data_IF_230559096330
#
_entry.id   IF_230559096330
#
_cell.length_a   1.000
_cell.length_b   1.000
_cell.length_c   1.000
_cell.angle_alpha   90.00
_cell.angle_beta   90.00
_cell.angle_gamma   90.00
#
_symmetry.space_group_name_H-M   'P 1'
#
loop_
_entity.id
_entity.type
_entity.pdbx_description
1 polymer ?
#
# COMPACT_ATOMS: atom_id res chain seq x y z
N UNK A 1 -17.93 -6.21 14.40
CA UNK A 1 -16.59 -6.46 14.75
C UNK A 1 -15.61 -5.44 15.15
N UNK A 2 -14.75 -5.97 16.64
CA UNK A 2 -14.20 -4.63 16.94
C UNK A 2 -12.93 -4.43 16.18
N UNK A 3 -12.89 -3.23 16.28
CA UNK A 3 -11.40 -2.56 15.28
C UNK A 3 -10.22 -2.34 15.41
N UNK A 4 -10.04 -3.73 16.19
CA UNK A 4 -8.65 -4.54 16.25
C UNK A 4 -8.27 -5.96 16.02
N UNK A 5 -9.17 -6.50 15.28
CA UNK A 5 -9.19 -8.23 14.71
C UNK A 5 -8.65 -8.53 13.46
N UNK A 6 -7.94 -7.27 12.67
CA UNK A 6 -7.24 -7.28 11.25
C UNK A 6 -6.82 -6.64 10.84
N UNK A 7 -5.60 -6.71 10.02
CA UNK A 7 -4.43 -7.98 10.39
C UNK A 7 -2.95 -6.66 10.28
N UNK A 8 -1.85 -6.70 10.86
CA UNK A 8 -0.37 -6.36 10.40
C UNK A 8 -0.38 -6.24 8.70
N UNK A 9 -0.19 -5.69 7.80
CA UNK A 9 0.25 -5.90 6.21
C UNK A 9 -0.14 -7.22 5.75
N UNK A 10 -1.73 -6.26 4.79
CA UNK A 10 -2.36 -7.47 3.50
C UNK A 10 -1.43 -7.86 2.95
N UNK A 11 -1.55 -9.22 2.99
CA UNK A 11 -0.50 -10.48 2.34
C UNK A 11 0.81 -11.03 2.81
N UNK A 12 1.53 -9.90 4.19
CA UNK A 12 1.98 -10.33 4.91
C UNK A 12 1.88 -11.12 5.93
N UNK A 13 0.89 -10.60 7.02
CA UNK A 13 0.42 -11.35 8.22
C UNK A 13 0.10 -12.70 8.35
N UNK A 14 -0.83 -13.12 6.90
CA UNK A 14 -1.06 -14.28 6.63
C UNK A 14 -0.25 -15.08 6.10
N UNK A 15 1.07 -14.82 5.76
CA UNK A 15 2.05 -15.51 5.44
C UNK A 15 3.48 -15.15 5.69
N UNK A 16 3.50 -14.25 7.14
CA UNK A 16 4.55 -13.83 7.37
C UNK A 16 5.60 -15.10 8.39
N UNK A 17 4.59 -16.46 9.08
CA UNK A 17 5.39 -17.14 9.68
C UNK A 17 5.67 -18.98 8.42
N UNK A 18 4.42 -18.50 7.78
CA UNK A 18 4.80 -19.56 6.39
C UNK A 18 5.90 -19.19 5.41
N UNK A 19 6.51 -17.62 4.41
CA UNK A 19 7.52 -17.01 4.67
C UNK A 19 8.64 -16.91 5.14
N UNK A 20 9.00 -16.93 6.61
CA UNK A 20 9.72 -17.18 7.35
C UNK A 20 10.22 -18.67 7.31
N UNK A 21 9.32 -19.70 7.49
CA UNK A 21 9.86 -21.07 7.90
C UNK A 21 10.24 -21.09 6.45
N UNK A 22 9.33 -21.09 5.39
CA UNK A 22 10.14 -21.46 3.77
C UNK A 22 11.28 -20.87 3.38
N UNK A 23 11.86 -19.74 3.90
CA UNK A 23 13.20 -19.02 3.68
C UNK A 23 14.10 -19.70 4.76
N UNK A 24 13.87 -20.21 6.18
CA UNK A 24 14.24 -20.73 7.36
C UNK A 24 14.84 -22.15 6.78
N UNK A 25 13.82 -22.79 6.24
CA UNK A 25 14.03 -24.39 5.93
C UNK A 25 14.63 -24.51 4.34
N UNK A 26 14.64 -23.67 3.49
CA UNK A 26 15.12 -23.52 1.85
C UNK A 26 13.91 -24.09 1.24
N UNK A 27 12.76 -24.02 1.67
CA UNK A 27 11.33 -24.03 0.72
C UNK A 27 10.57 -23.19 0.09
N UNK A 28 11.54 -22.09 0.18
CA UNK A 28 10.34 -21.16 -0.71
C UNK A 28 10.86 -20.76 -1.94
N UNK A 29 10.23 -21.44 -3.05
CA UNK A 29 10.67 -22.09 -4.11
C UNK A 29 10.67 -20.76 -5.30
N UNK A 30 10.59 -19.38 -4.51
CA UNK A 30 10.90 -18.38 -5.46
C UNK A 30 12.18 -17.47 -4.51
N UNK A 31 12.49 -18.01 -3.63
CA UNK A 31 13.24 -16.93 -2.53
C UNK A 31 12.51 -15.88 -2.55
N UNK A 32 11.02 -15.70 -2.43
CA UNK A 32 10.27 -14.28 -1.95
C UNK A 32 10.46 -13.86 -0.88
N UNK A 33 11.13 -12.42 -1.05
CA UNK A 33 11.62 -11.85 0.17
C UNK A 33 9.96 -11.79 1.03
N UNK A 34 10.72 -11.68 2.81
CA UNK A 34 9.65 -11.80 3.71
C UNK A 34 9.98 -9.94 3.53
N UNK A 35 7.98 -9.30 3.53
CA UNK A 35 8.15 -7.81 3.49
C UNK A 35 7.29 -7.29 4.35
N UNK A 36 8.05 -6.37 5.55
CA UNK A 36 7.36 -5.69 6.56
C UNK A 36 7.48 -4.52 6.68
N UNK A 37 5.85 -4.15 6.06
CA UNK A 37 5.60 -2.87 5.67
C UNK A 37 5.47 -2.27 6.74
N UNK A 38 6.32 -0.41 6.54
CA UNK A 38 5.58 0.65 7.31
C UNK A 38 4.24 0.33 7.68
N UNK A 39 3.91 1.14 8.58
CA UNK A 39 2.22 1.25 8.64
C UNK A 39 2.01 2.24 7.16
N UNK A 40 2.27 3.03 6.75
CA UNK A 40 2.86 3.64 5.84
C UNK A 40 3.84 3.74 4.61
N UNK A 41 3.64 3.40 3.09
CA UNK A 41 4.55 4.08 2.16
C UNK A 41 4.64 5.42 2.37
N UNK A 42 6.12 6.01 1.87
CA UNK A 42 6.23 7.25 1.44
C UNK A 42 4.83 7.84 0.57
N UNK A 43 4.77 8.54 0.43
CA UNK A 43 3.65 9.60 -0.05
C UNK A 43 3.76 10.23 -1.34
N UNK A 44 2.87 10.13 -2.51
CA UNK A 44 3.76 11.35 -3.23
C UNK A 44 2.18 12.36 -3.66
N UNK A 45 2.44 13.38 -4.41
CA UNK A 45 1.53 14.65 -3.97
C UNK A 45 1.28 14.75 -5.84
N UNK A 46 0.14 14.90 -6.26
CA UNK A 46 -0.18 15.22 -7.80
C UNK A 46 -0.30 16.47 -7.91
N UNK A 47 -0.38 17.35 -8.89
CA UNK A 47 -0.36 18.80 -9.18
C UNK A 47 -1.66 19.28 -8.97
N UNK A 48 -2.93 18.43 -8.38
CA UNK A 48 -4.05 19.08 -8.46
C UNK A 48 -4.12 19.07 -6.22
N UNK A 49 -2.77 18.62 -5.77
CA UNK A 49 -2.52 18.56 -4.32
C UNK A 49 -3.20 17.75 -3.72
N UNK A 50 -3.18 16.36 -4.32
CA UNK A 50 -4.36 14.97 -3.92
C UNK A 50 -3.10 14.40 -3.10
N UNK A 51 -2.69 13.96 -2.03
CA UNK A 51 -1.57 12.99 -1.48
C UNK A 51 -2.39 11.20 -1.42
N UNK A 52 -1.12 10.61 -2.38
CA UNK A 52 -1.63 9.22 -2.55
C UNK A 52 -0.53 8.39 -1.58
N UNK A 53 -1.01 8.11 -0.34
CA UNK A 53 -0.43 7.03 0.45
C UNK A 53 -0.81 5.07 0.52
N UNK A 54 -0.04 5.03 0.12
CA UNK A 54 -0.23 3.27 -0.05
C UNK A 54 0.17 2.84 1.31
N UNK A 55 -0.36 2.23 2.11
CA UNK A 55 -0.75 1.30 3.52
C UNK A 55 -0.79 -0.10 3.69
N UNK A 56 -0.25 -0.61 4.67
CA UNK A 56 -0.07 -1.86 5.46
C UNK A 56 -1.14 -2.47 4.69
N UNK A 57 -2.08 -1.94 4.81
CA UNK A 57 -3.97 -2.82 4.78
C UNK A 57 -4.17 -3.18 3.12
N UNK A 58 -3.26 -2.99 2.51
CA UNK A 58 -3.12 -3.12 1.38
C UNK A 58 -3.84 -2.52 0.17
N UNK A 59 -4.53 -1.08 0.51
CA UNK A 59 -5.01 -0.12 0.13
C UNK A 59 -3.86 1.08 -0.03
N UNK A 60 -4.53 1.91 -1.50
CA UNK A 60 -4.18 2.94 -1.70
C UNK A 60 -5.16 4.50 -1.40
N UNK A 61 -4.24 5.27 0.01
CA UNK A 61 -5.79 6.34 -0.14
C UNK A 61 -5.19 7.47 -0.61
N UNK A 62 -5.79 8.26 -1.45
CA UNK A 62 -6.14 9.39 -2.18
C UNK A 62 -6.88 10.52 -0.78
N UNK A 63 -6.33 11.18 -0.47
CA UNK A 63 -6.18 12.16 0.83
C UNK A 63 -5.87 13.94 -0.16
N UNK A 64 -7.49 14.96 -0.29
CA UNK A 64 -7.49 16.28 -0.96
C UNK A 64 -8.27 16.66 -0.06
N UNK A 65 -7.90 17.66 1.06
CA UNK A 65 -8.63 19.21 1.84
C UNK A 65 -9.74 19.64 0.07
N UNK A 66 -10.72 18.79 -0.12
CA UNK A 66 -11.22 19.39 -0.99
C UNK A 66 -12.29 20.52 -0.71
N UNK A 67 -12.82 21.04 0.68
CA UNK A 67 -13.63 22.16 0.82
C UNK A 67 -12.52 23.47 1.73
N UNK A 68 -11.29 22.91 1.64
CA UNK A 68 -10.34 24.11 2.22
C UNK A 68 -10.56 24.55 3.59
N UNK A 69 -10.98 23.56 4.34
CA UNK A 69 -11.32 23.77 5.74
C UNK A 69 -10.03 23.79 6.70
N UNK A 70 -9.08 22.88 5.84
CA UNK A 70 -7.76 23.04 6.84
C UNK A 70 -7.60 21.56 7.33
N UNK A 71 -9.24 20.71 7.41
CA UNK A 71 -9.24 19.53 7.80
C UNK A 71 -9.42 18.48 6.61
N UNK A 72 -9.72 16.73 7.35
CA UNK A 72 -9.75 15.84 6.20
C UNK A 72 -10.84 14.82 7.31
N UNK A 73 -12.15 15.17 6.06
CA UNK A 73 -13.43 14.77 6.65
C UNK A 73 -13.20 13.23 6.00
N UNK A 74 -13.96 12.25 6.30
CA UNK A 74 -14.17 10.75 5.89
C UNK A 74 -14.52 11.17 3.92
N UNK A 75 -15.09 11.86 3.60
CA UNK A 75 -15.30 11.89 2.25
C UNK A 75 -14.49 12.34 1.61
N UNK A 76 -13.24 12.99 1.71
CA UNK A 76 -11.95 13.25 1.52
C UNK A 76 -10.75 12.85 1.17
N UNK A 77 -11.04 11.44 1.60
CA UNK A 77 -10.42 10.00 1.81
C UNK A 77 -11.02 8.87 0.18
N UNK A 78 -10.41 8.84 -0.46
CA UNK A 78 -11.02 7.48 -1.67
C UNK A 78 -9.56 6.63 -1.14
N UNK A 79 -10.28 5.59 -1.29
CA UNK A 79 -9.68 4.22 -1.24
C UNK A 79 -9.70 2.82 -2.54
N UNK A 80 -8.57 2.52 -2.80
CA UNK A 80 -8.39 1.64 -3.84
C UNK A 80 -7.13 0.39 -2.90
N UNK A 81 -7.97 -0.72 -3.15
CA UNK A 81 -7.53 -2.16 -3.07
C UNK A 81 -6.63 -2.77 -4.08
N UNK A 82 -5.23 -2.77 -3.73
CA UNK A 82 -4.55 -3.27 -4.73
C UNK A 82 -4.00 -5.51 -3.38
N UNK A 83 -4.52 -5.54 -2.49
CA UNK A 83 -4.47 -6.71 -1.48
C UNK A 83 -3.41 -7.13 -1.43
N UNK A 84 -1.99 -6.25 -1.54
CA UNK A 84 -0.88 -6.48 -0.73
C UNK A 84 -0.22 -5.18 -0.16
N UNK A 85 0.32 -5.59 1.64
CA UNK A 85 0.52 -4.11 1.98
C UNK A 85 2.22 -3.10 1.29
N UNK A 86 2.22 -2.14 1.39
CA UNK A 86 3.57 -1.53 0.98
C UNK A 86 4.47 -0.77 1.78
N UNK A 87 5.44 -1.11 0.86
CA UNK A 87 6.85 -0.61 1.32
C UNK A 87 7.73 0.79 1.27
N UNK A 88 7.72 0.18 -0.52
CA UNK A 88 8.57 1.19 -1.44
C UNK A 88 7.52 2.60 -1.58
N UNK A 89 8.36 3.57 -1.93
CA UNK A 89 7.46 4.37 -2.32
C UNK A 89 6.90 4.58 -3.99
N UNK A 90 5.67 5.22 -4.40
CA UNK A 90 4.94 4.91 -5.33
C UNK A 90 6.04 5.94 -6.46
N UNK A 91 5.40 5.90 -7.86
CA UNK A 91 6.17 6.85 -8.57
C UNK A 91 5.33 7.27 -9.25
N UNK A 92 5.03 8.70 -9.74
CA UNK A 92 4.54 9.58 -10.66
C UNK A 92 4.85 10.21 -11.48
N UNK A 93 4.29 10.35 -12.86
CA UNK A 93 4.44 11.14 -13.92
C UNK A 93 3.16 11.61 -14.54
N UNK A 94 2.87 12.92 -15.77
CA UNK A 94 1.79 13.02 -16.00
C UNK A 94 1.42 11.98 -16.46
N UNK A 95 -0.11 11.55 -16.12
CA UNK A 95 -0.85 10.58 -16.88
C UNK A 95 -0.24 9.22 -16.18
N UNK A 96 0.71 9.05 -15.66
CA UNK A 96 1.06 8.06 -14.76
C UNK A 96 1.07 7.69 -13.38
N UNK A 97 0.40 6.56 -12.80
CA UNK A 97 1.03 6.30 -11.21
C UNK A 97 1.46 5.04 -11.08
N UNK A 98 2.46 4.70 -10.52
CA UNK A 98 2.51 3.18 -10.50
C UNK A 98 3.26 2.89 -8.59
N UNK A 99 2.93 1.52 -8.58
CA UNK A 99 3.17 1.21 -6.96
C UNK A 99 3.92 -0.35 -7.24
N UNK A 100 4.88 -0.46 -6.49
CA UNK A 100 5.09 -2.12 -6.04
C UNK A 100 4.97 -2.52 -4.79
N UNK A 101 4.00 -3.76 -4.92
CA UNK A 101 3.46 -3.90 -3.51
C UNK A 101 4.36 -4.81 -2.83
N UNK A 102 4.02 -5.32 -1.67
CA UNK A 102 5.02 -6.84 -1.03
C UNK A 102 4.83 -7.46 -1.61
N UNK A 103 4.24 -8.08 -2.73
CA UNK A 103 4.42 -9.23 -3.28
C UNK A 103 5.16 -9.30 -4.65
N UNK A 104 5.70 -8.22 -4.94
CA UNK A 104 6.80 -7.74 -6.20
C UNK A 104 6.02 -7.39 -7.13
N UNK A 105 4.74 -7.40 -6.87
CA UNK A 105 3.53 -6.92 -8.20
C UNK A 105 4.28 -5.28 -8.41
N UNK A 106 4.29 -5.13 -9.72
CA UNK A 106 4.48 -3.30 -10.34
C UNK A 106 2.92 -3.42 -10.47
N UNK A 107 2.16 -2.23 -10.23
CA UNK A 107 0.85 -2.18 -10.55
C UNK A 107 0.69 -0.85 -11.51
N UNK A 108 0.69 -0.25 -12.08
CA UNK A 108 0.33 1.01 -12.88
C UNK A 108 -0.84 1.51 -13.47
N UNK A 109 -1.37 2.72 -12.88
CA UNK A 109 -2.62 3.40 -13.28
C UNK A 109 -2.41 4.52 -14.47
N UNK A 110 -3.24 4.47 -15.41
CA UNK A 110 -3.58 5.77 -16.50
C UNK A 110 -4.08 6.33 -16.30
N UNK A 111 -4.29 8.18 -15.96
CA UNK A 111 -4.67 9.02 -16.08
C UNK A 111 -5.17 9.11 -17.42
N UNK A 112 -6.48 10.23 -17.76
CA UNK A 112 -6.28 10.70 -18.65
C UNK A 112 -5.78 11.43 -19.55
#
# INVERSE_FOLDING_TARGET
>A
MDPYDRPAAAGDSENVLARFRATQNGSNPNNEPVCLPDANAQPVIDGAGTAFVPFQDGKIYAVRDDNGDGKISPEEVQEHLVGAGFQASPAMAPGLFAVIDCSGRLEVFLGP
#
